data_IF_294277675291
#
_entry.id   IF_294277675291
#
_cell.length_a   1.000
_cell.length_b   1.000
_cell.length_c   1.000
_cell.angle_alpha   90.00
_cell.angle_beta   90.00
_cell.angle_gamma   90.00
#
_symmetry.space_group_name_H-M   'P 1'
#
loop_
_entity.id
_entity.type
_entity.pdbx_description
1 polymer ?
#
# COMPACT_ATOMS: atom_id res chain seq x y z
N UNK A 1 -31.92 -30.77 37.96
CA UNK A 1 -31.60 -28.89 36.98
C UNK A 1 -29.84 -29.00 37.09
N UNK A 2 -29.40 -29.25 35.94
CA UNK A 2 -28.13 -29.50 35.45
C UNK A 2 -27.69 -27.38 35.27
N UNK A 3 -27.23 -27.03 35.74
CA UNK A 3 -26.25 -25.27 36.01
C UNK A 3 -25.35 -25.70 34.55
N UNK A 4 -26.00 -25.43 33.47
CA UNK A 4 -24.73 -25.23 32.37
C UNK A 4 -23.98 -23.84 33.18
N UNK A 5 -22.62 -24.11 33.38
CA UNK A 5 -21.63 -23.46 33.76
C UNK A 5 -21.10 -22.34 31.91
N UNK A 6 -22.01 -21.67 31.72
CA UNK A 6 -20.97 -21.06 30.14
C UNK A 6 -19.97 -20.12 30.83
N UNK A 7 -18.85 -20.89 30.05
CA UNK A 7 -17.72 -20.58 29.89
C UNK A 7 -17.85 -19.25 29.68
N UNK A 8 -17.76 -18.07 30.34
CA UNK A 8 -17.72 -16.58 29.83
C UNK A 8 -15.85 -16.46 29.42
N UNK A 9 -16.00 -16.06 27.85
CA UNK A 9 -14.85 -15.75 27.46
C UNK A 9 -14.53 -14.97 28.34
N UNK A 10 -13.09 -14.91 28.58
CA UNK A 10 -12.63 -13.30 29.08
C UNK A 10 -12.80 -12.46 27.78
N UNK A 11 -13.55 -11.23 28.49
CA UNK A 11 -13.56 -9.75 27.76
C UNK A 11 -12.19 -9.54 27.16
N UNK A 12 -12.08 -9.44 26.05
CA UNK A 12 -11.00 -8.46 25.40
C UNK A 12 -10.19 -7.94 26.42
N UNK A 13 -8.83 -7.79 26.17
CA UNK A 13 -8.22 -6.77 27.11
C UNK A 13 -8.61 -5.36 26.69
N UNK A 14 -8.38 -3.99 26.89
CA UNK A 14 -8.58 -3.04 26.79
C UNK A 14 -7.70 -2.47 26.34
N UNK A 15 -5.86 -2.63 26.66
CA UNK A 15 -4.54 -2.79 26.69
C UNK A 15 -3.97 -4.05 26.05
N UNK A 16 -3.29 -3.85 24.83
CA UNK A 16 -2.49 -5.02 24.85
C UNK A 16 -0.99 -4.76 24.72
N UNK A 17 -0.05 -5.44 25.59
CA UNK A 17 1.31 -5.27 25.98
C UNK A 17 2.07 -6.83 24.73
N UNK A 18 3.49 -6.76 25.07
CA UNK A 18 4.32 -7.61 24.46
C UNK A 18 4.10 -9.02 24.77
N UNK A 19 3.20 -8.93 26.41
CA UNK A 19 2.83 -10.37 26.69
C UNK A 19 1.71 -10.84 26.34
N UNK A 20 1.04 -10.36 25.68
CA UNK A 20 0.00 -10.36 24.64
C UNK A 20 0.16 -11.54 23.59
N UNK A 21 1.45 -11.03 23.18
CA UNK A 21 2.19 -11.89 21.62
C UNK A 21 2.78 -13.26 22.01
N UNK A 22 2.46 -14.06 21.58
CA UNK A 22 2.01 -15.45 21.38
C UNK A 22 2.52 -16.01 19.99
N UNK A 23 4.00 -16.57 19.80
CA UNK A 23 4.27 -16.96 18.60
C UNK A 23 3.35 -18.15 18.13
N UNK A 24 2.56 -18.84 18.75
CA UNK A 24 1.86 -20.29 18.64
C UNK A 24 0.35 -19.41 18.06
N UNK A 25 0.19 -19.04 18.57
CA UNK A 25 -1.38 -18.27 18.19
C UNK A 25 -0.75 -17.33 16.83
N UNK A 26 0.01 -16.46 16.52
CA UNK A 26 0.70 -16.16 15.40
C UNK A 26 0.78 -17.46 14.27
N UNK A 27 1.70 -18.14 14.43
CA UNK A 27 1.69 -19.06 13.25
C UNK A 27 0.36 -19.92 13.17
N UNK A 28 -0.47 -20.18 13.72
CA UNK A 28 -1.88 -20.59 13.73
C UNK A 28 -2.71 -19.69 12.73
N UNK A 29 -2.60 -18.16 12.63
CA UNK A 29 -2.70 -17.52 12.15
C UNK A 29 -2.61 -17.69 10.19
N UNK A 30 -0.79 -17.46 10.38
CA UNK A 30 -0.30 -17.21 9.31
C UNK A 30 0.06 -18.36 8.47
N UNK A 31 0.24 -20.12 9.01
CA UNK A 31 0.21 -20.83 8.21
C UNK A 31 -1.44 -21.46 8.03
N UNK A 32 -2.05 -20.70 7.30
CA UNK A 32 -3.20 -20.59 7.19
C UNK A 32 -3.51 -20.71 5.46
N UNK A 33 -4.16 -21.66 5.08
CA UNK A 33 -4.19 -21.49 3.42
C UNK A 33 -5.45 -20.40 3.12
N UNK A 34 -4.79 -19.54 2.15
CA UNK A 34 -6.13 -19.06 1.07
C UNK A 34 -6.55 -19.76 0.19
N UNK A 35 -7.86 -20.05 0.23
CA UNK A 35 -8.69 -20.89 -0.83
C UNK A 35 -9.41 -20.19 -1.49
N UNK A 36 -8.91 -20.21 -3.00
CA UNK A 36 -9.38 -19.51 -4.29
C UNK A 36 -11.38 -19.64 -4.43
N UNK A 37 -11.64 -20.71 -3.97
CA UNK A 37 -13.00 -20.66 -4.02
C UNK A 37 -13.77 -19.81 -2.90
N UNK A 38 -12.88 -18.90 -1.86
CA UNK A 38 -13.73 -17.78 -1.59
C UNK A 38 -13.34 -16.49 -2.23
N UNK A 39 -13.12 -16.76 -3.02
CA UNK A 39 -12.24 -14.96 -4.40
C UNK A 39 -12.82 -15.84 -5.34
N UNK A 40 -14.00 -15.23 -6.33
CA UNK A 40 -14.77 -16.07 -7.65
C UNK A 40 -13.94 -15.18 -8.59
N UNK A 41 -13.31 -13.75 -8.21
CA UNK A 41 -13.05 -12.97 -9.18
C UNK A 41 -11.31 -12.83 -9.37
N UNK A 42 -10.88 -13.80 -8.34
CA UNK A 42 -9.51 -13.71 -8.28
C UNK A 42 -9.01 -15.14 -9.91
N UNK A 43 -7.68 -14.67 -10.36
CA UNK A 43 -7.16 -15.88 -11.39
C UNK A 43 -6.98 -16.67 -10.62
N UNK A 44 -5.99 -16.48 -9.51
CA UNK A 44 -4.93 -17.73 -8.78
C UNK A 44 -4.60 -17.49 -7.53
N UNK A 45 -4.59 -18.17 -6.96
CA UNK A 45 -3.16 -17.74 -5.57
C UNK A 45 -2.09 -18.58 -5.18
N UNK A 46 -1.57 -17.79 -5.25
CA UNK A 46 0.36 -18.24 -5.26
C UNK A 46 0.81 -17.92 -4.16
N UNK A 47 1.52 -18.70 -3.54
CA UNK A 47 1.74 -18.94 -1.66
C UNK A 47 0.88 -17.77 -0.83
N UNK A 48 -0.33 -17.99 -1.08
CA UNK A 48 -1.51 -17.18 -0.12
C UNK A 48 -1.50 -16.10 -0.34
N UNK A 49 -1.02 -15.25 -1.77
CA UNK A 49 -0.97 -14.26 -2.05
C UNK A 49 -2.55 -14.25 -2.90
N UNK A 50 -3.44 -13.74 -3.40
CA UNK A 50 -4.52 -13.38 -4.56
C UNK A 50 -4.16 -12.90 -5.58
N UNK A 51 -4.10 -13.57 -6.38
CA UNK A 51 -3.87 -12.42 -8.00
C UNK A 51 -5.18 -12.88 -9.47
N UNK A 52 -4.92 -11.20 -9.06
CA UNK A 52 -6.25 -11.20 -10.35
C UNK A 52 -5.65 -10.74 -11.48
N UNK A 53 -6.24 -10.54 -12.53
CA UNK A 53 -6.06 -9.98 -13.91
C UNK A 53 -7.17 -8.76 -14.41
N UNK A 54 -6.72 -7.44 -14.11
CA UNK A 54 -6.87 -6.29 -14.33
C UNK A 54 -7.69 -6.36 -15.24
N UNK A 55 -8.35 -6.80 -16.37
CA UNK A 55 -8.64 -7.00 -17.78
C UNK A 55 -10.12 -7.80 -17.09
N UNK A 56 -9.91 -8.90 -16.59
CA UNK A 56 -11.04 -9.68 -15.71
C UNK A 56 -11.79 -8.82 -14.75
N UNK A 57 -11.14 -8.11 -13.69
CA UNK A 57 -11.76 -6.60 -12.64
C UNK A 57 -12.28 -6.10 -13.90
N UNK A 58 -12.33 -5.38 -14.87
CA UNK A 58 -13.02 -4.13 -15.51
C UNK A 58 -14.12 -4.74 -16.57
N UNK A 59 -14.49 -5.86 -16.69
CA UNK A 59 -15.63 -6.05 -17.13
C UNK A 59 -16.53 -7.29 -15.89
N UNK A 60 -16.09 -7.32 -14.58
CA UNK A 60 -16.60 -7.39 -13.26
C UNK A 60 -17.76 -6.39 -12.80
N UNK A 61 -18.81 -6.83 -11.93
CA UNK A 61 -19.12 -6.20 -11.15
C UNK A 61 -18.66 -5.65 -10.26
N UNK A 62 -18.38 -4.26 -10.37
CA UNK A 62 -17.47 -3.45 -9.74
C UNK A 62 -17.81 -3.59 -8.06
N UNK A 63 -19.21 -3.91 -7.25
CA UNK A 63 -19.28 -4.07 -6.03
C UNK A 63 -19.01 -4.99 -5.66
N UNK A 64 -19.44 -6.64 -6.14
CA UNK A 64 -18.44 -7.51 -6.46
C UNK A 64 -17.45 -7.86 -5.73
N UNK A 65 -16.49 -7.30 -6.80
CA UNK A 65 -14.88 -7.35 -7.12
C UNK A 65 -14.92 -6.10 -5.47
N UNK A 66 -15.10 -5.10 -4.92
CA UNK A 66 -14.93 -4.16 -3.99
C UNK A 66 -15.35 -5.35 -2.91
N UNK A 67 -16.10 -5.67 -2.51
CA UNK A 67 -16.95 -6.98 -1.48
C UNK A 67 -15.55 -8.16 -1.20
N UNK A 68 -15.12 -8.27 -2.25
CA UNK A 68 -14.42 -9.57 -2.08
C UNK A 68 -12.88 -9.17 -1.89
N UNK A 69 -12.41 -7.94 -2.08
CA UNK A 69 -11.19 -6.94 -2.33
C UNK A 69 -10.98 -6.77 -0.38
N UNK A 70 -12.38 -6.48 0.15
CA UNK A 70 -12.29 -6.14 1.24
C UNK A 70 -12.46 -7.65 2.34
N UNK A 71 -12.70 -8.40 1.90
CA UNK A 71 -12.64 -9.53 2.38
C UNK A 71 -11.02 -9.60 2.69
N UNK A 72 -10.36 -9.75 1.42
CA UNK A 72 -8.97 -10.15 1.17
C UNK A 72 -8.23 -9.29 2.18
N UNK A 73 -8.73 -8.03 2.17
CA UNK A 73 -7.83 -7.06 3.29
C UNK A 73 -7.59 -7.69 4.63
N UNK A 74 -9.37 -7.79 4.90
CA UNK A 74 -9.68 -7.87 6.33
C UNK A 74 -9.15 -9.05 6.92
N UNK A 75 -10.20 -10.33 6.39
CA UNK A 75 -10.23 -11.90 6.75
C UNK A 75 -9.39 -12.76 6.25
N UNK A 76 -8.80 -12.30 5.10
CA UNK A 76 -8.17 -13.02 3.81
C UNK A 76 -7.28 -12.72 4.19
N UNK A 77 -6.02 -13.21 3.36
CA UNK A 77 -4.22 -13.11 3.31
C UNK A 77 -3.47 -11.26 3.53
N UNK A 78 -4.72 -10.72 3.49
CA UNK A 78 -4.24 -9.13 3.78
C UNK A 78 -3.36 -8.80 2.80
N UNK A 79 -3.38 -9.43 1.32
CA UNK A 79 -2.46 -8.88 0.25
C UNK A 79 -3.23 -9.42 -1.27
N UNK A 80 -2.60 -8.34 -1.93
CA UNK A 80 -3.48 -8.64 -3.73
C UNK A 80 -2.55 -8.42 -4.57
N UNK A 81 -1.96 -9.22 -5.54
CA UNK A 81 -1.42 -8.83 -7.02
C UNK A 81 -2.32 -8.34 -8.11
N UNK A 82 -2.30 -7.61 -8.79
CA UNK A 82 -3.33 -7.37 -9.88
C UNK A 82 -2.14 -7.12 -10.98
N UNK A 83 -2.17 -8.15 -11.79
CA UNK A 83 -1.35 -8.47 -12.76
C UNK A 83 -2.20 -7.24 -14.33
N UNK A 84 -0.83 -7.12 -14.50
CA UNK A 84 -1.35 -5.84 -15.65
C UNK A 84 -2.45 -4.54 -15.63
N UNK A 85 -1.99 -4.28 -14.21
CA UNK A 85 -2.98 -3.43 -13.89
C UNK A 85 -2.61 -1.72 -14.84
N UNK A 86 -1.28 -1.48 -15.25
CA UNK A 86 -0.91 -0.74 -16.22
C UNK A 86 -1.51 -1.19 -17.44
N UNK A 87 -2.35 -1.66 -18.53
CA UNK A 87 -2.14 -2.22 -19.60
C UNK A 87 -1.44 -2.16 -20.93
N UNK A 88 -1.62 -0.13 -20.42
CA UNK A 88 -0.28 0.25 -21.91
C UNK A 88 1.25 0.39 -21.11
N UNK A 89 1.99 -0.31 -21.08
CA UNK A 89 3.77 -0.08 -20.80
C UNK A 89 3.98 1.35 -20.53
N UNK A 90 3.25 1.89 -21.82
CA UNK A 90 4.25 3.65 -21.99
C UNK A 90 3.67 4.60 -20.95
N UNK A 91 2.26 3.98 -20.46
CA UNK A 91 1.64 5.24 -19.17
C UNK A 91 3.40 5.16 -17.89
N UNK A 92 3.18 3.84 -17.84
CA UNK A 92 4.45 3.26 -16.62
C UNK A 92 6.13 4.49 -17.61
N UNK A 93 6.22 4.29 -18.18
CA UNK A 93 7.71 4.60 -19.14
C UNK A 93 7.59 6.37 -18.92
N UNK A 94 6.57 6.75 -19.43
CA UNK A 94 6.45 8.16 -18.88
C UNK A 94 6.56 8.59 -17.71
N UNK A 95 5.82 8.11 -17.05
CA UNK A 95 5.95 8.40 -15.45
C UNK A 95 7.27 7.62 -14.88
N UNK A 96 8.02 6.54 -15.29
CA UNK A 96 9.36 6.34 -14.80
C UNK A 96 10.36 7.37 -14.98
N UNK A 97 10.06 8.37 -16.32
CA UNK A 97 11.22 9.01 -16.93
C UNK A 97 11.03 10.51 -16.09
N UNK A 98 9.50 10.70 -15.77
CA UNK A 98 9.48 12.26 -14.36
C UNK A 98 10.61 11.44 -13.38
N UNK A 99 9.70 10.20 -12.71
CA UNK A 99 10.69 9.82 -11.32
C UNK A 99 12.43 10.19 -12.23
N UNK A 100 12.45 9.31 -12.51
CA UNK A 100 14.28 9.41 -13.03
C UNK A 100 14.93 10.69 -12.99
N UNK A 101 13.87 11.94 -13.76
CA UNK A 101 14.13 12.88 -13.74
C UNK A 101 14.37 14.05 -12.16
N UNK A 102 12.97 13.77 -11.24
CA UNK A 102 13.14 14.08 -10.05
C UNK A 102 14.39 13.56 -9.54
N UNK A 103 14.69 12.29 -9.52
CA UNK A 103 15.59 12.13 -8.77
C UNK A 103 17.15 12.37 -9.38
N UNK A 104 17.05 12.64 -10.51
CA UNK A 104 18.35 13.32 -11.28
C UNK A 104 18.55 15.28 -10.88
N UNK A 105 17.49 15.92 -10.54
CA UNK A 105 17.36 16.85 -10.03
C UNK A 105 17.78 16.95 -8.43
N UNK A 106 17.16 15.94 -7.47
CA UNK A 106 17.53 15.92 -6.16
C UNK A 106 19.18 15.58 -6.16
N UNK A 107 19.92 14.83 -6.74
CA UNK A 107 20.65 14.91 -7.13
C UNK A 107 22.01 15.49 -7.23
N UNK A 108 21.25 16.34 -8.15
CA UNK A 108 22.44 18.09 -8.92
C UNK A 108 22.48 19.29 -7.78
N UNK A 109 20.90 18.94 -6.99
CA UNK A 109 20.92 19.88 -6.08
C UNK A 109 21.75 19.89 -4.72
N UNK A 110 22.36 18.49 -3.98
CA UNK A 110 23.24 18.35 -3.25
C UNK A 110 21.91 17.85 -1.97
N UNK A 111 21.00 18.05 -2.17
CA UNK A 111 19.87 17.59 -1.73
C UNK A 111 19.70 15.82 -1.46
N UNK A 112 20.50 15.65 -0.72
CA UNK A 112 21.11 13.79 -0.52
C UNK A 112 19.56 13.82 0.48
N UNK A 113 18.59 13.55 0.17
CA UNK A 113 17.28 12.99 0.58
C UNK A 113 17.92 11.59 1.03
N UNK A 114 18.57 10.86 1.80
CA UNK A 114 18.59 9.83 2.32
C UNK A 114 17.38 9.09 2.60
N UNK A 115 17.60 7.47 2.09
CA UNK A 115 16.32 6.52 2.61
C UNK A 115 16.94 6.50 4.34
N UNK A 116 16.16 6.47 5.08
CA UNK A 116 15.94 6.74 6.31
C UNK A 116 16.43 5.12 6.59
N UNK A 117 16.16 4.21 5.98
CA UNK A 117 16.26 2.96 6.10
C UNK A 117 17.35 2.13 5.21
N UNK A 118 18.17 3.15 4.50
CA UNK A 118 19.76 1.91 4.05
C UNK A 118 20.22 3.18 4.14
N UNK A 119 21.97 2.19 3.64
CA UNK A 119 23.11 3.08 3.80
C UNK A 119 22.54 4.51 2.44
N UNK A 120 23.53 5.53 2.57
CA UNK A 120 23.88 6.56 1.72
C UNK A 120 23.90 5.93 0.13
N UNK A 121 23.17 5.91 -0.79
CA UNK A 121 23.85 5.51 -1.40
C UNK A 121 23.33 4.32 -2.38
N UNK A 122 22.75 3.31 -1.16
CA UNK A 122 22.06 1.69 -1.44
C UNK A 122 20.67 2.20 -2.62
N UNK A 123 19.34 3.51 -2.43
CA UNK A 123 18.34 3.30 -2.89
C UNK A 123 18.56 5.03 -3.03
N UNK A 124 17.24 5.06 -4.25
CA UNK A 124 17.20 6.57 -4.50
C UNK A 124 15.83 6.32 -3.71
N UNK A 125 15.18 7.42 -3.41
CA UNK A 125 14.26 7.93 -2.96
C UNK A 125 13.41 9.14 -3.17
N UNK A 126 12.40 9.05 -3.88
CA UNK A 126 11.31 10.23 -3.61
C UNK A 126 10.56 10.47 -2.74
N UNK A 127 10.62 11.33 -2.28
CA UNK A 127 9.55 11.88 -1.12
C UNK A 127 8.23 12.41 -1.49
N UNK A 128 7.17 12.53 -1.13
CA UNK A 128 6.17 13.26 -1.94
C UNK A 128 6.19 13.42 -3.80
N UNK A 129 6.17 11.96 -3.81
CA UNK A 129 6.32 11.88 -5.46
C UNK A 129 4.86 12.10 -6.13
N UNK A 130 3.88 12.07 -5.19
CA UNK A 130 2.47 12.57 -6.08
C UNK A 130 2.59 13.85 -6.31
N UNK A 131 2.62 14.62 -5.38
CA UNK A 131 2.80 16.35 -5.89
C UNK A 131 3.91 16.75 -6.74
N UNK A 132 4.89 16.10 -6.81
CA UNK A 132 6.20 16.53 -7.74
C UNK A 132 5.80 15.86 -8.81
N UNK A 133 5.29 15.18 -9.53
CA UNK A 133 5.13 13.88 -10.01
C UNK A 133 3.75 14.92 -11.20
N UNK A 134 3.07 15.45 -10.15
CA UNK A 134 1.30 16.61 -11.12
C UNK A 134 2.29 17.32 -11.20
N UNK A 135 3.33 18.77 -10.18
CA UNK A 135 3.85 19.55 -10.68
C UNK A 135 5.02 19.84 -12.14
N UNK A 136 5.60 18.20 -12.02
CA UNK A 136 6.81 18.22 -13.37
C UNK A 136 6.11 18.12 -14.20
N UNK A 137 4.83 16.96 -14.40
CA UNK A 137 4.44 16.78 -15.71
C UNK A 137 2.99 16.58 -15.56
N UNK A 138 2.43 17.66 -15.41
CA UNK A 138 0.65 17.06 -15.46
C UNK A 138 0.09 16.07 -16.68
N UNK A 139 0.39 16.22 -17.63
CA UNK A 139 -0.06 15.06 -18.12
C UNK A 139 0.29 13.63 -17.97
N UNK A 140 1.64 13.08 -17.97
CA UNK A 140 1.73 12.21 -17.26
C UNK A 140 1.59 11.85 -16.16
N UNK A 141 1.05 12.80 -15.15
CA UNK A 141 0.44 12.26 -14.02
C UNK A 141 -1.35 11.93 -13.88
N UNK A 142 -1.70 13.03 -14.94
CA UNK A 142 -3.44 12.43 -15.12
C UNK A 142 -3.21 11.18 -16.00
N UNK A 143 -2.35 10.60 -16.87
CA UNK A 143 -2.71 9.30 -17.38
C UNK A 143 -2.02 8.19 -16.93
N UNK A 144 -1.16 8.33 -15.37
CA UNK A 144 -0.65 7.47 -14.55
C UNK A 144 -2.03 7.42 -13.70
N UNK A 145 -2.42 8.20 -13.13
CA UNK A 145 -3.32 7.83 -11.82
C UNK A 145 -4.98 8.12 -12.51
N UNK A 146 -5.64 8.19 -13.34
CA UNK A 146 -6.55 7.68 -14.27
C UNK A 146 -6.80 6.50 -13.88
N UNK A 147 -5.90 5.51 -13.80
CA UNK A 147 -5.91 3.99 -13.34
C UNK A 147 -6.62 3.38 -12.96
N UNK A 148 -8.02 2.63 -13.48
CA UNK A 148 -9.08 2.53 -12.38
C UNK A 148 -8.93 1.33 -12.00
N UNK A 149 -7.95 0.49 -12.12
CA UNK A 149 -7.17 -0.93 -10.49
C UNK A 149 -6.77 0.34 -9.55
N UNK A 150 -6.12 1.24 -9.18
CA UNK A 150 -6.01 2.03 -8.59
C UNK A 150 -7.05 2.67 -7.35
N UNK A 151 -8.07 3.16 -8.46
CA UNK A 151 -9.14 3.65 -7.88
C UNK A 151 -10.33 2.57 -6.92
N UNK A 152 -9.99 1.43 -7.75
CA UNK A 152 -11.44 -0.04 -7.43
C UNK A 152 -10.66 -0.11 -6.30
N UNK A 153 -9.16 -0.11 -5.83
CA UNK A 153 -8.33 -1.11 -5.04
C UNK A 153 -8.92 -0.14 -3.96
N UNK A 154 -8.53 1.02 -3.86
CA UNK A 154 -8.78 2.37 -2.77
C UNK A 154 -9.82 2.41 -2.56
N UNK A 155 -11.25 2.72 -3.35
CA UNK A 155 -12.52 3.06 -2.86
C UNK A 155 -12.65 1.27 -2.49
N UNK A 156 -12.37 0.31 -2.87
CA UNK A 156 -13.21 -1.30 -1.78
C UNK A 156 -12.92 -0.73 -0.94
N UNK A 157 -11.15 -0.56 -0.36
CA UNK A 157 -10.81 -0.75 1.04
C UNK A 157 -11.29 1.21 1.96
N UNK A 158 -11.24 2.14 1.29
CA UNK A 158 -10.53 3.23 2.36
C UNK A 158 -12.09 3.71 1.93
N UNK A 159 -13.06 3.96 1.15
CA UNK A 159 -14.34 4.25 0.47
C UNK A 159 -13.88 5.61 -0.33
N UNK A 160 -15.06 6.18 -0.81
CA UNK A 160 -14.51 7.80 -1.58
C UNK A 160 -13.90 8.54 -0.81
N UNK A 161 -13.32 9.58 -1.47
CA UNK A 161 -12.80 10.56 -1.49
C UNK A 161 -11.21 10.10 -0.68
N UNK A 162 -10.91 8.93 -0.88
CA UNK A 162 -9.27 8.64 -0.29
C UNK A 162 -8.41 9.69 -1.00
N UNK A 163 -7.32 9.53 -0.26
CA UNK A 163 -5.95 10.24 -0.37
C UNK A 163 -4.68 9.06 -0.96
N UNK A 164 -4.56 9.97 -1.91
CA UNK A 164 -3.34 9.02 -2.27
C UNK A 164 -2.08 10.09 -1.68
N UNK A 165 -1.17 9.67 -1.33
CA UNK A 165 0.54 9.90 -1.46
C UNK A 165 1.53 8.85 -2.23
N UNK A 166 2.32 9.13 -2.14
CA UNK A 166 3.72 8.06 -3.35
C UNK A 166 5.04 8.56 -2.77
N UNK A 167 5.59 7.63 -3.04
CA UNK A 167 6.92 7.50 -2.66
C UNK A 167 7.67 6.83 -3.75
N UNK A 168 8.61 7.57 -4.80
CA UNK A 168 9.62 6.65 -5.78
C UNK A 168 10.40 5.61 -4.69
N UNK A 169 10.99 4.79 -4.86
CA UNK A 169 11.54 3.82 -4.01
C UNK A 169 12.49 3.13 -5.55
N UNK A 170 13.93 3.37 -5.30
CA UNK A 170 14.96 2.45 -6.40
C UNK A 170 15.59 1.64 -5.63
N UNK A 171 15.97 0.39 -5.50
CA UNK A 171 16.73 -0.18 -4.74
C UNK A 171 18.01 -0.76 -5.68
N UNK A 172 18.84 0.03 -5.87
CA UNK A 172 19.77 -0.45 -6.31
C UNK A 172 20.52 -1.79 -6.70
N UNK A 173 21.45 -2.36 -7.13
CA UNK A 173 22.23 -3.73 -7.11
C UNK A 173 23.12 -3.48 -5.52
N UNK A 174 22.66 -4.71 -5.28
CA UNK A 174 23.88 -4.62 -3.80
C UNK A 174 22.98 -3.83 -2.81
N UNK A 175 21.62 -3.61 -2.87
CA UNK A 175 20.78 -3.29 -2.19
C UNK A 175 20.74 -4.38 -0.78
N UNK A 176 20.59 -3.87 0.37
CA UNK A 176 20.53 -4.71 1.17
C UNK A 176 18.96 -4.89 1.71
N UNK A 177 18.15 -5.82 2.14
CA UNK A 177 16.60 -6.02 2.82
C UNK A 177 16.39 -4.93 3.86
N UNK A 178 15.62 -4.71 4.03
CA UNK A 178 14.76 -3.93 5.40
C UNK A 178 14.35 -4.88 6.60
N UNK A 179 14.38 -4.83 7.39
CA UNK A 179 13.60 -5.50 8.54
C UNK A 179 12.07 -5.71 8.73
N UNK A 180 11.88 -6.86 8.92
CA UNK A 180 9.98 -6.78 9.06
C UNK A 180 10.00 -5.48 9.63
N UNK A 181 8.32 -5.26 8.99
CA UNK A 181 8.25 -4.19 10.12
C UNK A 181 5.98 -4.26 9.86
N UNK A 182 5.23 -3.29 10.35
CA UNK A 182 3.75 -3.40 10.08
C UNK A 182 3.98 -1.75 9.61
N UNK A 183 3.19 -1.39 8.41
CA UNK A 183 3.05 0.41 8.68
C UNK A 183 2.18 1.35 9.00
N UNK A 184 2.18 2.54 8.58
CA UNK A 184 1.60 3.16 9.54
C UNK A 184 0.06 3.03 10.37
N UNK A 185 -0.51 2.99 11.03
CA UNK A 185 0.24 4.25 12.29
C UNK A 185 1.18 3.99 13.47
N UNK A 186 0.86 2.71 13.60
CA UNK A 186 1.29 2.27 15.21
C UNK A 186 2.83 1.62 14.41
N UNK A 187 2.77 1.35 13.27
CA UNK A 187 3.90 0.36 12.85
C UNK A 187 5.09 1.22 13.01
N UNK A 188 5.44 2.70 13.13
CA UNK A 188 6.75 3.73 13.73
C UNK A 188 6.72 3.86 14.63
N UNK A 189 5.87 3.53 15.54
CA UNK A 189 5.94 3.38 17.48
C UNK A 189 6.84 2.67 17.61
N UNK A 190 7.62 3.18 18.80
CA UNK A 190 8.04 2.08 19.84
C UNK A 190 6.94 1.12 20.56
N UNK A 191 7.33 0.16 21.24
CA UNK A 191 6.31 -0.77 21.86
C UNK A 191 5.86 -0.03 23.09
N UNK A 192 6.58 0.48 23.81
CA UNK A 192 5.83 1.67 24.58
C UNK A 192 5.03 2.63 24.40
N UNK A 193 5.34 3.36 23.20
CA UNK A 193 4.21 3.79 23.00
C UNK A 193 2.95 3.31 21.69
N UNK A 194 3.20 2.37 21.64
CA UNK A 194 2.22 1.35 21.11
C UNK A 194 1.46 0.61 21.68
N UNK A 195 1.91 0.63 23.35
CA UNK A 195 0.90 -0.28 24.29
C UNK A 195 0.61 0.73 24.84
N UNK A 196 0.51 2.20 25.00
CA UNK A 196 -0.05 2.89 25.65
C UNK A 196 -1.73 3.16 24.85
N UNK A 197 -2.14 2.91 23.29
CA UNK A 197 -3.28 2.81 22.83
C UNK A 197 -3.70 2.07 22.86
N UNK A 198 -5.21 1.57 23.69
CA UNK A 198 -5.90 0.96 23.82
C UNK A 198 -6.20 -0.08 22.66
N UNK A 199 -6.35 -1.31 22.58
CA UNK A 199 -7.01 -2.69 21.52
C UNK A 199 -7.76 -2.20 20.65
N UNK A 200 -8.96 -1.21 20.36
CA UNK A 200 -9.71 -1.09 19.47
C UNK A 200 -9.11 0.19 18.45
N UNK A 201 -7.65 0.65 18.86
CA UNK A 201 -7.22 1.60 18.06
C UNK A 201 -5.91 0.69 16.97
N UNK A 202 -5.60 -0.07 17.75
CA UNK A 202 -4.67 -1.38 17.14
C UNK A 202 -5.60 -2.06 15.91
N UNK A 203 -7.32 -2.13 15.94
CA UNK A 203 -8.03 -2.73 15.51
C UNK A 203 -8.26 -1.52 13.91
N UNK A 204 -8.59 -0.33 14.35
CA UNK A 204 -8.76 0.90 14.09
C UNK A 204 -7.76 0.94 12.55
N UNK A 205 -6.35 1.16 13.07
CA UNK A 205 -5.21 1.93 12.71
C UNK A 205 -5.45 1.20 10.73
N UNK A 206 -5.35 0.03 11.00
CA UNK A 206 -5.17 -0.70 9.38
C UNK A 206 -5.90 -0.55 8.81
N UNK A 207 -7.41 0.23 9.48
CA UNK A 207 -8.51 0.35 8.13
C UNK A 207 -8.37 1.86 7.91
N UNK A 208 -7.52 2.78 8.39
CA UNK A 208 -7.48 3.71 8.04
C UNK A 208 -6.16 3.79 6.59
N UNK A 209 -5.77 3.34 6.36
CA UNK A 209 -4.60 3.35 5.10
C UNK A 209 -4.76 1.29 4.24
N UNK A 210 -3.92 2.22 3.21
CA UNK A 210 -4.12 0.93 2.44
C UNK A 210 -2.58 1.50 1.53
N UNK A 211 -1.64 -0.01 1.48
CA UNK A 211 -0.40 -0.06 1.33
C UNK A 211 -0.35 -0.66 0.02
N UNK A 212 -0.05 0.49 -1.58
CA UNK A 212 0.18 -0.22 -2.84
C UNK A 212 2.17 0.17 -3.10
N UNK A 213 1.59 -1.02 -4.52
CA UNK A 213 3.41 -0.37 -4.88
C UNK A 213 2.59 -1.17 -6.08
N UNK A 214 3.48 -0.44 -7.34
CA UNK A 214 3.26 -0.19 -8.73
C UNK A 214 4.84 -0.76 -9.07
N UNK A 215 4.71 -1.53 -9.80
CA UNK A 215 6.19 -1.67 -10.60
C UNK A 215 6.47 -1.30 -11.51
N UNK A 216 7.94 -0.10 -11.65
CA UNK A 216 8.13 0.34 -12.88
C UNK A 216 8.93 -0.01 -13.39
N UNK A 217 9.94 -1.58 -13.40
CA UNK A 217 10.43 -2.50 -14.12
C UNK A 217 10.29 -3.65 -14.02
N UNK A 218 10.52 -4.64 -14.65
CA UNK A 218 10.37 -6.35 -13.96
C UNK A 218 10.85 -6.22 -12.91
N UNK A 219 10.73 -7.37 -11.61
CA UNK A 219 10.93 -7.35 -10.51
C UNK A 219 10.88 -8.89 -9.83
N UNK A 220 12.03 -9.76 -10.80
CA UNK A 220 12.42 -11.09 -10.57
C UNK A 220 12.47 -10.92 -8.76
N UNK A 221 12.55 -12.34 -8.17
CA UNK A 221 12.83 -12.75 -7.00
C UNK A 221 14.35 -11.91 -6.87
N UNK A 222 15.47 -12.51 -7.22
CA UNK A 222 16.64 -12.13 -7.58
C UNK A 222 16.49 -10.23 -7.36
N UNK A 223 16.14 -9.39 -8.23
CA UNK A 223 15.91 -8.06 -7.68
C UNK A 223 15.79 -7.07 -6.50
N UNK A 224 14.98 -8.13 -5.26
CA UNK A 224 14.85 -7.82 -4.06
C UNK A 224 13.03 -7.29 -4.33
N UNK A 225 12.10 -7.95 -4.89
CA UNK A 225 10.34 -7.79 -4.76
C UNK A 225 10.22 -7.46 -2.97
N UNK A 226 9.67 -7.12 -2.70
CA UNK A 226 8.55 -7.44 -1.35
C UNK A 226 8.55 -8.20 -0.79
N UNK A 227 9.14 -8.81 0.30
CA UNK A 227 8.71 -9.82 1.13
C UNK A 227 7.83 -9.65 2.16
N UNK A 228 6.86 -10.85 2.26
CA UNK A 228 5.39 -10.48 2.69
C UNK A 228 5.16 -11.57 3.55
N UNK A 229 4.17 -11.56 4.51
CA UNK A 229 3.51 -13.00 5.27
C UNK A 229 2.70 -12.87 5.59
N UNK A 230 1.50 -13.31 4.50
CA UNK A 230 0.17 -13.25 4.34
C UNK A 230 -0.42 -14.02 5.73
N UNK A 231 -1.86 -13.27 5.89
CA UNK A 231 -2.58 -13.59 6.65
C UNK A 231 -1.92 -12.98 8.39
N UNK A 232 -0.83 -12.37 7.95
CA UNK A 232 -0.15 -11.98 9.57
C UNK A 232 -0.64 -10.34 10.14
N UNK A 233 -1.70 -9.90 8.91
CA UNK A 233 -2.60 -8.45 9.37
C UNK A 233 -3.12 -8.80 10.28
N UNK A 234 -3.74 -9.91 10.89
CA UNK A 234 -5.03 -10.60 11.21
C UNK A 234 -4.55 -10.73 13.11
N UNK A 235 -3.31 -10.63 12.94
CA UNK A 235 -3.16 -10.88 14.39
C UNK A 235 -2.86 -9.36 15.32
N UNK A 236 -3.67 -9.13 16.13
CA UNK A 236 -4.03 -8.12 17.07
C UNK A 236 -3.03 -7.32 17.60
N UNK A 237 -2.19 -8.24 18.55
CA UNK A 237 -0.60 -8.01 18.42
C UNK A 237 0.36 -7.49 18.16
N UNK A 238 0.26 -7.73 16.82
CA UNK A 238 1.42 -7.62 15.95
C UNK A 238 2.30 -6.34 15.64
N UNK A 239 1.72 -4.81 15.91
CA UNK A 239 2.10 -3.95 16.10
C UNK A 239 3.53 -3.58 16.98
N UNK A 240 3.01 -4.84 18.19
CA UNK A 240 4.21 -5.06 18.80
C UNK A 240 5.31 -5.97 18.58
N UNK A 241 4.68 -6.91 18.16
CA UNK A 241 5.47 -8.54 17.97
C UNK A 241 6.16 -8.24 16.88
N UNK A 242 5.93 -7.67 15.96
CA UNK A 242 7.09 -7.25 14.99
C UNK A 242 8.50 -7.09 15.48
N UNK A 243 8.96 -6.72 16.72
CA UNK A 243 9.82 -6.51 17.16
C UNK A 243 10.65 -7.24 17.53
N UNK A 244 9.67 -8.24 18.46
CA UNK A 244 9.98 -9.41 19.17
C UNK A 244 11.24 -10.42 18.24
N UNK A 245 12.32 -10.41 18.68
CA UNK A 245 13.39 -11.79 18.11
C UNK A 245 12.73 -12.86 17.53
N UNK A 246 11.76 -13.85 18.04
CA UNK A 246 10.59 -14.77 17.95
C UNK A 246 10.11 -14.88 16.32
N UNK A 247 9.42 -13.66 16.68
CA UNK A 247 8.52 -13.22 15.60
C UNK A 247 9.52 -12.86 14.30
N UNK A 248 10.46 -12.18 14.21
CA UNK A 248 11.58 -11.97 13.27
C UNK A 248 12.18 -12.96 12.82
N UNK A 249 12.47 -13.88 13.40
CA UNK A 249 12.92 -14.82 13.09
C UNK A 249 12.57 -15.88 12.39
N UNK A 250 10.85 -15.83 12.60
CA UNK A 250 10.00 -16.81 11.87
C UNK A 250 9.66 -16.02 10.85
N UNK A 251 9.59 -14.54 10.86
CA UNK A 251 9.46 -13.83 9.29
C UNK A 251 10.65 -14.13 9.04
N UNK A 252 11.62 -14.05 8.63
CA UNK A 252 13.12 -14.21 7.69
C UNK A 252 12.86 -15.37 7.59
N UNK A 253 12.23 -16.78 8.10
CA UNK A 253 11.97 -18.25 7.69
C UNK A 253 10.95 -18.24 6.90
N UNK A 254 9.75 -17.28 6.66
CA UNK A 254 8.70 -17.81 6.41
C UNK A 254 7.91 -17.01 5.65
N UNK A 255 8.72 -15.90 5.72
CA UNK A 255 8.17 -14.79 3.70
C UNK A 255 8.19 -15.61 2.81
N UNK A 256 7.49 -15.14 2.09
CA UNK A 256 6.96 -14.84 0.56
C UNK A 256 7.52 -13.98 -0.37
N UNK A 257 7.92 -14.00 -1.10
CA UNK A 257 7.74 -13.26 -2.39
C UNK A 257 7.37 -13.81 -3.66
N UNK A 258 7.21 -12.75 -4.71
CA UNK A 258 6.20 -12.79 -6.01
C UNK A 258 7.42 -12.21 -6.61
N UNK A 259 7.43 -12.23 -8.21
CA UNK A 259 7.84 -11.87 -9.23
C UNK A 259 6.78 -10.49 -9.60
N UNK A 260 7.44 -9.75 -10.19
CA UNK A 260 5.68 -8.93 -10.71
C UNK A 260 6.49 -8.02 -12.00
N UNK A 261 5.87 -8.30 -12.86
CA UNK A 261 5.88 -7.82 -14.26
C UNK A 261 5.91 -6.22 -14.17
N UNK A 262 6.25 -5.35 -15.02
CA UNK A 262 6.46 -3.96 -15.21
C UNK A 262 4.99 -3.66 -15.46
N UNK A 263 4.23 -2.89 -14.68
CA UNK A 263 2.95 -2.25 -15.00
C UNK A 263 1.86 -3.35 -13.82
N UNK A 264 2.42 -4.22 -13.11
CA UNK A 264 1.67 -4.96 -12.35
C UNK A 264 1.70 -3.80 -11.21
N UNK A 265 0.22 -4.20 -10.22
CA UNK A 265 0.71 -3.35 -8.85
C UNK A 265 0.03 -4.53 -7.87
N UNK A 266 0.88 -4.48 -6.48
CA UNK A 266 0.62 -5.27 -5.17
C UNK A 266 -0.34 -4.29 -4.53
N UNK A 267 -1.54 -4.65 -3.83
CA UNK A 267 -2.01 -3.76 -2.79
C UNK A 267 -1.84 -4.88 -1.49
N UNK A 268 -1.85 -4.03 -0.11
CA UNK A 268 -1.81 -5.15 0.91
C UNK A 268 -1.95 -4.01 2.30
N UNK A 269 -2.80 -4.84 3.14
CA UNK A 269 -2.80 -4.63 4.53
C UNK A 269 -1.96 -3.76 5.26
N UNK A 270 -1.74 -2.69 5.42
CA UNK A 270 -1.06 -1.86 6.53
C UNK A 270 -0.32 -2.74 7.52
N UNK A 271 -1.49 -3.29 8.15
CA UNK A 271 -0.87 -4.34 9.15
C UNK A 271 -0.47 -6.03 9.41
N UNK A 272 0.04 -5.86 7.47
CA UNK A 272 0.62 -7.00 7.14
C UNK A 272 2.23 -6.90 7.55
N UNK A 273 3.09 -7.83 8.11
CA UNK A 273 4.33 -8.13 7.90
C UNK A 273 4.93 -7.99 6.78
N UNK A 274 5.83 -6.90 6.72
CA UNK A 274 6.63 -7.13 5.21
C UNK A 274 7.97 -6.17 5.51
N UNK A 275 8.77 -6.61 4.34
CA UNK A 275 9.96 -5.86 4.51
C UNK A 275 10.58 -5.73 2.68
N UNK A 276 11.08 -4.54 2.53
CA UNK A 276 12.30 -4.41 1.31
C UNK A 276 12.97 -6.00 1.27
N UNK A 277 12.93 -6.60 -0.05
CA UNK A 277 13.81 -7.40 -0.56
C UNK A 277 15.06 -7.19 -0.85
N UNK A 278 16.26 -7.91 -0.35
CA UNK A 278 17.51 -7.41 -1.24
C UNK A 278 17.50 -7.57 -2.69
N UNK A 279 18.28 -6.63 -3.12
CA UNK A 279 18.69 -6.67 -5.10
C UNK A 279 20.09 -7.56 -5.09
N UNK A 280 19.55 -8.85 -5.64
CA UNK A 280 20.87 -9.61 -5.70
C UNK A 280 21.17 -9.14 -7.16
N UNK A 281 20.77 -8.53 -7.74
CA UNK A 281 21.02 -8.80 -9.23
C UNK A 281 21.74 -8.17 -9.82
N UNK A 282 22.57 -8.30 -11.06
CA UNK A 282 23.53 -7.49 -11.17
C UNK A 282 23.38 -6.05 -11.68
N UNK A 283 22.44 -6.02 -12.43
CA UNK A 283 21.70 -4.43 -13.17
C UNK A 283 20.36 -3.87 -13.06
N UNK A 284 19.35 -4.82 -12.56
CA UNK A 284 17.99 -4.39 -12.03
C UNK A 284 18.29 -3.03 -11.08
N UNK A 285 17.74 -2.04 -11.50
CA UNK A 285 17.42 -0.80 -10.76
C UNK A 285 15.92 -0.76 -10.54
N UNK A 286 16.17 -1.66 -9.37
CA UNK A 286 14.89 -1.90 -8.82
C UNK A 286 13.26 -1.01 -8.46
N UNK A 287 12.88 -0.13 -9.63
CA UNK A 287 11.89 0.53 -9.28
C UNK A 287 10.55 0.34 -8.64
N UNK A 288 9.78 1.24 -7.95
CA UNK A 288 8.70 1.26 -7.56
C UNK A 288 7.80 2.14 -7.26
N UNK A 289 6.79 2.36 -7.43
CA UNK A 289 5.84 3.75 -6.74
C UNK A 289 5.47 3.29 -6.11
N UNK A 290 5.58 3.28 -4.87
CA UNK A 290 4.93 3.16 -3.53
C UNK A 290 3.24 3.99 -3.41
N UNK A 291 2.84 3.49 -3.34
CA UNK A 291 1.48 4.01 -2.61
C UNK A 291 0.69 4.37 -1.30
N UNK A 292 0.74 5.16 -0.81
CA UNK A 292 0.22 5.24 0.96
C UNK A 292 -1.01 5.77 0.44
N UNK A 293 -2.37 5.16 0.84
CA UNK A 293 -3.51 5.68 0.66
C UNK A 293 -4.46 5.92 1.99
N UNK A 294 -4.56 6.43 1.85
CA UNK A 294 -5.56 7.09 3.29
C UNK A 294 -6.85 7.23 3.41
N UNK A 295 -7.42 6.98 4.38
CA UNK A 295 -8.93 7.27 4.20
C UNK A 295 -9.31 8.57 4.43
N UNK A 296 -10.54 9.35 3.51
CA UNK A 296 -10.98 10.53 3.63
C UNK A 296 -11.25 11.40 5.32
N UNK A 297 -10.95 10.32 6.55
CA UNK A 297 -11.31 10.68 7.33
C UNK A 297 -9.42 10.15 8.46
N UNK A 298 -8.65 10.30 8.00
CA UNK A 298 -7.37 9.90 8.15
C UNK A 298 -6.41 11.04 7.98
N UNK A 299 -5.31 11.25 8.26
CA UNK A 299 -4.17 12.21 8.44
C UNK A 299 -3.36 10.86 7.33
N UNK A 300 -2.81 12.11 6.14
CA UNK A 300 -1.57 11.02 5.30
C UNK A 300 -0.27 10.84 6.27
N UNK A 301 0.45 10.05 5.81
CA UNK A 301 1.66 10.03 6.23
C UNK A 301 2.69 11.48 5.94
N UNK A 302 2.35 11.95 4.52
CA UNK A 302 3.25 13.09 3.68
C UNK A 302 1.85 14.24 3.42
N UNK A 303 2.05 15.95 3.70
CA UNK A 303 1.24 16.98 3.76
C UNK A 303 1.11 16.82 2.05
N UNK A 304 0.30 16.66 1.06
CA UNK A 304 0.18 17.24 -0.10
C UNK A 304 0.03 18.26 -0.59
N UNK A 305 0.68 19.66 -1.20
CA UNK A 305 -0.22 20.85 -1.23
C UNK A 305 -1.40 20.27 -2.48
N UNK A 306 -2.34 19.89 -2.04
CA UNK A 306 -3.80 19.68 -3.07
C UNK A 306 -4.25 20.66 -3.76
N UNK A 307 -4.04 21.93 -3.71
CA UNK A 307 -4.53 23.26 -3.95
C UNK A 307 -3.64 23.55 -5.16
N UNK A 308 -1.93 23.22 -5.30
CA UNK A 308 -1.28 23.21 -6.29
C UNK A 308 -1.46 22.19 -7.15
N UNK A 309 -1.60 20.92 -6.92
CA UNK A 309 -1.74 19.43 -7.42
C UNK A 309 -3.11 19.46 -8.40
N UNK A 310 -3.85 20.00 -7.77
CA UNK A 310 -5.51 20.23 -8.44
C UNK A 310 -5.12 21.32 -9.74
N UNK A 311 -4.75 22.75 -9.06
CA UNK A 311 -4.40 23.72 -10.25
C UNK A 311 -3.82 23.64 -11.70
N UNK A 312 -2.66 22.09 -11.22
CA UNK A 312 -1.48 21.52 -11.83
C UNK A 312 -2.38 20.71 -13.55
N UNK A 313 -3.72 20.27 -12.94
CA UNK A 313 -3.80 19.06 -13.31
C UNK A 313 -5.44 19.66 -14.18
N UNK A 314 -6.01 20.59 -13.28
CA UNK A 314 -7.08 20.85 -14.23
C UNK A 314 -7.33 21.66 -15.67
N UNK A 315 -5.95 21.93 -16.49
CA UNK A 315 -6.00 22.51 -17.53
C UNK A 315 -5.63 20.75 -18.39
N UNK A 316 -5.31 19.83 -17.93
CA UNK A 316 -4.93 18.82 -18.38
C UNK A 316 -6.38 18.08 -18.64
N UNK A 317 -7.37 17.87 -17.17
CA UNK A 317 -8.92 17.22 -17.39
C UNK A 317 -9.66 18.41 -18.14
N UNK A 318 -9.59 19.52 -18.29
CA UNK A 318 -10.46 20.03 -19.26
C UNK A 318 -10.20 19.69 -20.98
N UNK A 319 -8.37 19.52 -21.26
CA UNK A 319 -7.91 19.03 -22.43
C UNK A 319 -8.66 17.97 -22.94
N UNK A 320 -8.14 16.82 -21.90
CA UNK A 320 -8.80 15.82 -22.12
C UNK A 320 -10.32 15.50 -21.96
N UNK A 321 -11.22 16.11 -21.41
CA UNK A 321 -12.22 16.39 -21.66
C UNK A 321 -12.81 16.63 -23.01
N UNK A 322 -12.40 17.60 -23.24
CA UNK A 322 -12.56 17.60 -24.66
C UNK A 322 -12.07 17.37 -25.87
N UNK A 323 -10.87 16.55 -25.51
CA UNK A 323 -10.75 15.37 -26.47
C UNK A 323 -11.60 13.73 -26.21
N UNK A 324 -12.51 13.76 -25.48
CA UNK A 324 -13.76 12.95 -25.40
C UNK A 324 -13.16 11.57 -24.61
N UNK A 325 -12.18 12.08 -23.74
CA UNK A 325 -11.92 10.85 -22.65
C UNK A 325 -13.25 11.30 -21.66
N UNK A 326 -13.17 9.80 -21.14
CA UNK A 326 -14.60 9.10 -20.02
C UNK A 326 -14.01 9.75 -18.74
N UNK A 327 -15.70 9.90 -18.24
CA UNK A 327 -16.25 10.42 -17.09
C UNK A 327 -15.23 9.63 -15.84
N UNK A 328 -14.89 8.37 -16.02
CA UNK A 328 -14.28 7.82 -14.78
C UNK A 328 -12.41 8.10 -15.03
N UNK A 329 -12.17 8.40 -16.40
CA UNK A 329 -11.00 8.63 -16.34
C UNK A 329 -11.03 9.97 -15.60
N UNK A 330 -12.02 10.76 -15.92
CA UNK A 330 -11.56 12.35 -15.13
C UNK A 330 -12.01 12.17 -13.85
N UNK A 331 -13.01 11.20 -13.27
CA UNK A 331 -12.92 11.11 -11.58
C UNK A 331 -11.83 10.57 -11.00
N UNK A 332 -11.24 9.24 -11.13
CA UNK A 332 -9.90 9.11 -11.07
C UNK A 332 -8.82 10.15 -10.78
N UNK A 333 -8.73 10.68 -11.79
CA UNK A 333 -7.62 11.85 -11.78
C UNK A 333 -7.96 12.45 -10.88
N UNK A 334 -9.24 13.10 -10.71
CA UNK A 334 -9.65 14.08 -9.43
C UNK A 334 -9.50 13.44 -8.25
N UNK A 335 -9.63 12.00 -8.09
CA UNK A 335 -9.96 11.46 -6.82
C UNK A 335 -8.18 11.42 -6.21
N UNK A 336 -7.41 10.89 -7.07
CA UNK A 336 -6.18 11.48 -7.25
C UNK A 336 -5.47 12.78 -6.42
N UNK A 337 -6.06 13.47 -7.04
CA UNK A 337 -5.46 14.87 -7.17
C UNK A 337 -6.03 15.96 -5.93
N UNK A 338 -7.31 15.64 -5.55
CA UNK A 338 -8.26 16.89 -4.75
C UNK A 338 -8.18 16.22 -3.26
N UNK A 339 -8.37 16.95 -2.27
CA UNK A 339 -8.80 16.64 -0.89
C UNK A 339 -9.81 15.71 -0.91
N UNK A 340 -10.56 14.79 0.04
CA UNK A 340 -11.65 13.99 -0.43
C UNK A 340 -12.53 14.36 0.99
N UNK A 341 -11.98 15.12 2.17
CA UNK A 341 -12.20 15.21 3.85
C UNK A 341 -13.97 15.81 3.18
N UNK A 342 -14.96 14.96 3.66
CA UNK A 342 -16.33 16.18 3.40
C UNK A 342 -17.18 17.26 4.35
N UNK A 343 -16.40 17.52 5.37
CA UNK A 343 -16.13 18.45 6.32
C UNK A 343 -15.37 19.71 5.90
N UNK A 344 -16.11 20.81 6.52
CA UNK A 344 -14.86 21.89 6.39
C UNK A 344 -13.93 22.01 7.84
N UNK A 345 -12.68 22.36 7.24
CA UNK A 345 -11.74 22.32 8.22
C UNK A 345 -11.84 23.22 9.47
N UNK A 346 -12.33 24.45 9.11
CA UNK A 346 -12.76 25.31 10.05
C UNK A 346 -14.48 25.80 9.72
N UNK A 347 -15.49 25.58 10.91
CA UNK A 347 -16.82 25.85 10.53
C UNK A 347 -17.06 27.22 10.86
N UNK A 348 -15.95 27.67 11.86
CA UNK A 348 -16.09 29.30 11.71
C UNK A 348 -15.89 30.18 10.44
N UNK A 349 -15.15 29.77 9.56
CA UNK A 349 -14.73 30.44 8.23
C UNK A 349 -16.12 29.88 7.14
N UNK A 350 -16.25 28.77 7.17
CA UNK A 350 -16.37 28.03 5.76
C UNK A 350 -17.55 27.24 6.67
N UNK A 351 -18.86 28.06 7.18
CA UNK A 351 -20.41 26.93 7.79
C UNK A 351 -20.87 26.15 7.13
#
# INVERSE_FOLDING_TARGET
MSASTHQRTPAPAAWLSERDCDLDAFRALVEQPTGLDAYPHAAGVERNVLLYDADRLALADRRAVQAELVRAFADGPGIVVIRGAFADPAVVDRTTAVFDALIAGQRASGAGAGDHFARPGANDRVWNALEKAALYDPEAFADYYANDVIALVSSAWLGPGYQITSQVNVVNPGGAAQTVHRDYHLGFLSNEAASAHPAHVHRLSPVLTLQGAVAHCDMPVESGPTLYLPHSQKYEPGYLAWRLPEFRAYFEEHHVQLPLAKGDAVFFNPALFHAAGSNRSADIRRMANLLQVSSAFGRAMETVDREAVAGAVYPVLLKRQGEGAGERWLENVIAASAEGYPFPTNLDRDP
#
